data_IF_428676960151
#
_entry.id   IF_428676960151
#
_cell.length_a   1.000
_cell.length_b   1.000
_cell.length_c   1.000
_cell.angle_alpha   90.00
_cell.angle_beta   90.00
_cell.angle_gamma   90.00
#
_symmetry.space_group_name_H-M   'P 1'
#
loop_
_entity.id
_entity.type
_entity.pdbx_description
1 polymer ?
#
# COMPACT_ATOMS: atom_id res chain seq x y z
N UNK A 1 -1.52 0.22 -9.46
CA UNK A 1 -0.53 -0.75 -8.35
C UNK A 1 -1.35 -2.04 -8.15
N UNK A 2 -2.66 -1.63 -7.85
CA UNK A 2 -3.64 -3.24 -7.41
C UNK A 2 -3.66 -3.90 -8.55
N UNK A 3 -3.37 -3.33 -10.43
CA UNK A 3 -3.38 -4.42 -11.58
C UNK A 3 -1.91 -4.96 -11.66
N UNK A 4 -1.52 -4.64 -10.62
CA UNK A 4 -0.21 -5.96 -10.51
C UNK A 4 -0.41 -7.21 -10.44
N UNK A 5 -1.18 -7.49 -9.36
CA UNK A 5 -1.91 -8.17 -8.39
C UNK A 5 -2.89 -8.89 -8.80
N UNK A 6 -4.07 -7.87 -9.50
CA UNK A 6 -5.33 -8.75 -9.77
C UNK A 6 -5.27 -8.71 -11.36
N UNK A 7 -6.01 -9.89 -11.71
CA UNK A 7 -5.95 -9.99 -13.31
C UNK A 7 -7.41 -8.83 -13.69
N UNK A 8 -7.75 -8.55 -13.47
CA UNK A 8 -9.15 -7.83 -13.20
C UNK A 8 -9.38 -7.16 -11.59
N UNK A 9 -9.99 -6.02 -12.34
CA UNK A 9 -9.63 -4.79 -11.75
C UNK A 9 -11.53 -4.37 -11.15
N UNK A 10 -12.00 -4.34 -11.90
CA UNK A 10 -13.55 -4.26 -12.28
C UNK A 10 -14.59 -5.11 -12.19
N UNK A 11 -15.90 -5.31 -11.95
CA UNK A 11 -17.10 -6.05 -12.38
C UNK A 11 -18.00 -5.54 -12.45
N UNK A 12 -19.16 -6.42 -12.82
CA UNK A 12 -20.45 -6.30 -13.20
C UNK A 12 -21.04 -6.97 -12.45
N UNK A 13 -21.08 -8.00 -11.91
CA UNK A 13 -22.28 -8.23 -10.47
C UNK A 13 -20.88 -8.85 -9.53
N UNK A 14 -21.66 -9.43 -8.58
CA UNK A 14 -21.38 -10.37 -7.84
C UNK A 14 -21.17 -11.94 -7.92
N UNK A 15 -21.77 -12.37 -8.90
CA UNK A 15 -21.00 -13.60 -10.07
C UNK A 15 -19.98 -13.42 -10.72
N UNK A 16 -20.12 -12.96 -11.15
CA UNK A 16 -18.60 -11.94 -11.99
C UNK A 16 -17.43 -11.87 -11.00
N UNK A 17 -17.70 -11.15 -10.01
CA UNK A 17 -16.22 -11.20 -9.08
C UNK A 17 -16.07 -12.50 -8.27
N UNK A 18 -17.07 -13.58 -8.03
CA UNK A 18 -16.81 -14.78 -7.46
C UNK A 18 -16.20 -15.88 -8.71
N UNK A 19 -16.82 -15.27 -9.78
CA UNK A 19 -15.79 -15.96 -10.69
C UNK A 19 -14.24 -16.08 -11.28
N UNK A 20 -14.24 -14.32 -11.43
CA UNK A 20 -13.30 -13.99 -11.85
C UNK A 20 -12.09 -13.06 -11.77
N UNK A 21 -12.30 -13.15 -10.24
CA UNK A 21 -11.75 -12.47 -8.94
C UNK A 21 -10.22 -13.40 -9.18
N UNK A 22 -9.05 -13.26 -9.87
CA UNK A 22 -7.94 -14.20 -9.31
C UNK A 22 -6.78 -12.83 -9.05
N UNK A 23 -6.33 -13.65 -7.98
CA UNK A 23 -4.73 -12.56 -6.92
C UNK A 23 -3.93 -13.70 -7.92
N UNK A 24 -2.82 -12.83 -8.40
CA UNK A 24 -1.62 -12.93 -9.11
C UNK A 24 -0.47 -12.79 -7.87
N UNK A 25 -0.35 -13.94 -7.42
CA UNK A 25 0.92 -14.15 -6.08
C UNK A 25 1.92 -14.12 -6.32
N UNK A 26 3.12 -13.09 -6.42
CA UNK A 26 4.47 -13.17 -6.89
C UNK A 26 5.08 -14.51 -6.07
N UNK A 27 6.39 -15.11 -6.49
CA UNK A 27 6.95 -15.86 -5.91
C UNK A 27 8.10 -15.99 -4.42
N UNK A 28 8.07 -14.26 -4.65
CA UNK A 28 8.30 -13.36 -3.16
C UNK A 28 7.88 -12.49 -3.31
N UNK A 29 7.02 -11.81 -2.25
CA UNK A 29 6.54 -10.74 -2.46
C UNK A 29 6.82 -10.03 -0.29
N UNK A 30 7.01 -8.86 -0.78
CA UNK A 30 6.86 -8.06 0.81
C UNK A 30 5.90 -7.25 0.62
N UNK A 31 5.16 -6.80 1.43
CA UNK A 31 4.45 -5.67 0.83
C UNK A 31 4.98 -4.27 1.62
N UNK A 32 5.98 -4.12 2.18
CA UNK A 32 7.12 -2.86 2.27
C UNK A 32 7.70 -2.36 1.37
N UNK A 33 8.55 -3.33 0.63
CA UNK A 33 9.34 -3.48 -0.92
C UNK A 33 7.96 -3.51 -1.48
N UNK A 34 7.43 -4.16 -1.82
CA UNK A 34 6.77 -4.18 -3.09
C UNK A 34 5.07 -3.66 -3.65
N UNK A 35 4.98 -3.26 -2.21
CA UNK A 35 3.85 -1.98 -2.01
C UNK A 35 4.35 -0.26 -1.53
N UNK A 36 4.70 -0.52 -0.59
CA UNK A 36 5.11 1.00 0.04
C UNK A 36 6.57 1.52 -0.36
N UNK A 37 7.23 0.91 -0.72
CA UNK A 37 8.84 1.98 -1.60
C UNK A 37 8.26 1.71 -3.07
N UNK A 38 7.12 0.82 -3.73
CA UNK A 38 6.73 1.16 -5.22
C UNK A 38 6.06 2.47 -5.10
N UNK A 39 5.23 2.21 -4.09
CA UNK A 39 4.19 3.87 -3.98
C UNK A 39 5.31 5.31 -3.95
N UNK A 40 6.27 5.00 -2.82
CA UNK A 40 7.42 6.01 -2.42
C UNK A 40 7.91 6.50 -3.79
N UNK A 41 8.49 5.54 -4.66
CA UNK A 41 9.22 5.89 -5.85
C UNK A 41 8.45 6.28 -7.24
N UNK A 42 7.22 6.13 -7.08
CA UNK A 42 6.47 6.24 -8.47
C UNK A 42 5.64 7.38 -7.97
N UNK A 43 4.84 7.70 -6.94
CA UNK A 43 3.87 9.19 -6.18
C UNK A 43 4.76 9.68 -4.58
N UNK A 44 5.73 10.09 -4.52
CA UNK A 44 6.53 10.24 -3.23
C UNK A 44 5.17 11.17 -2.22
N UNK A 45 4.38 11.89 -3.42
CA UNK A 45 3.94 13.19 -2.60
C UNK A 45 2.57 12.48 -1.99
N UNK A 46 2.04 11.50 -2.70
CA UNK A 46 0.69 10.43 -2.69
C UNK A 46 0.23 10.51 -0.94
N UNK A 47 -1.14 11.05 -0.65
CA UNK A 47 -1.80 11.06 1.28
C UNK A 47 -1.09 9.35 1.26
N UNK A 48 -0.95 8.94 2.02
CA UNK A 48 -0.59 7.36 2.52
C UNK A 48 -1.67 6.86 3.81
N UNK A 49 -1.17 7.84 4.84
CA UNK A 49 -1.63 7.48 6.46
C UNK A 49 -2.51 8.97 6.35
N UNK A 50 -3.70 9.41 7.22
CA UNK A 50 -4.16 10.21 7.66
C UNK A 50 -4.21 9.92 9.29
N UNK A 51 -3.41 10.13 10.43
CA UNK A 51 -3.19 9.80 11.82
C UNK A 51 -4.13 11.14 12.13
N UNK A 52 -5.11 10.84 13.11
CA UNK A 52 -5.83 11.99 14.17
C UNK A 52 -6.19 11.54 15.36
N UNK A 53 -6.60 12.17 16.42
CA UNK A 53 -7.30 11.95 17.76
C UNK A 53 -8.55 12.49 18.18
N UNK A 54 -8.51 12.24 19.65
CA UNK A 54 -9.66 12.97 20.30
C UNK A 54 -9.54 14.64 20.48
N UNK A 55 -8.12 15.22 20.66
CA UNK A 55 -7.79 16.17 21.32
C UNK A 55 -8.16 17.12 19.53
N UNK A 56 -8.16 16.28 17.93
CA UNK A 56 -8.10 17.50 17.38
C UNK A 56 -6.50 17.32 16.45
N UNK A 57 -5.82 16.27 16.81
CA UNK A 57 -4.67 16.59 16.21
C UNK A 57 -4.52 15.92 14.74
N UNK A 58 -4.01 16.35 14.00
CA UNK A 58 -4.16 15.38 13.13
C UNK A 58 -2.45 15.41 11.82
N UNK A 59 -2.05 14.55 11.82
CA UNK A 59 -0.56 14.21 10.75
C UNK A 59 -1.13 13.26 9.68
N UNK A 60 -0.33 14.04 8.56
CA UNK A 60 -0.77 13.65 7.08
C UNK A 60 0.70 12.42 6.73
N UNK A 61 1.12 12.10 6.62
CA UNK A 61 1.81 10.97 5.72
C UNK A 61 1.89 10.56 4.60
N UNK A 62 2.70 11.03 4.02
CA UNK A 62 2.59 10.61 2.52
C UNK A 62 3.75 8.81 2.38
N UNK A 63 3.57 8.70 1.24
CA UNK A 63 4.49 7.48 0.83
C UNK A 63 5.48 7.77 0.84
N UNK A 64 6.18 8.90 0.59
CA UNK A 64 8.03 9.01 1.31
C UNK A 64 8.22 8.87 2.42
N UNK A 65 7.27 9.61 3.32
CA UNK A 65 7.38 9.63 4.80
C UNK A 65 7.15 8.53 5.37
N UNK A 66 6.37 7.43 4.80
CA UNK A 66 6.24 6.08 5.52
C UNK A 66 7.04 5.16 4.71
N UNK A 67 7.99 5.08 3.68
CA UNK A 67 9.12 4.80 3.29
C UNK A 67 9.77 5.01 4.08
N UNK A 68 10.41 5.97 4.48
CA UNK A 68 11.33 6.45 5.86
C UNK A 68 11.21 6.22 6.84
N UNK A 69 10.38 5.88 7.54
CA UNK A 69 10.11 5.88 9.16
C UNK A 69 10.45 4.30 9.19
N UNK A 70 9.64 3.49 7.95
CA UNK A 70 9.74 2.12 8.20
C UNK A 70 11.16 1.82 7.88
N UNK A 71 11.71 2.24 7.14
CA UNK A 71 13.38 2.33 7.17
C UNK A 71 14.36 2.04 8.32
N UNK A 72 13.72 3.62 9.06
CA UNK A 72 14.45 3.83 10.43
C UNK A 72 13.89 2.83 11.44
N UNK A 73 13.28 2.23 11.10
CA UNK A 73 12.29 1.39 12.19
C UNK A 73 13.07 0.01 11.93
N UNK A 74 13.31 -0.60 10.98
CA UNK A 74 13.53 -1.69 10.69
C UNK A 74 15.72 -1.53 10.58
N UNK A 75 16.15 -0.58 10.84
CA UNK A 75 17.54 -0.34 11.41
C UNK A 75 17.50 0.03 12.57
N UNK A 76 16.31 -0.13 13.42
CA UNK A 76 16.73 -0.36 14.60
C UNK A 76 16.75 -1.09 15.85
N UNK A 77 18.64 -1.29 16.02
CA UNK A 77 18.96 -2.32 17.29
C UNK A 77 18.25 -2.32 18.77
N UNK A 78 17.29 -3.46 18.86
CA UNK A 78 16.66 -3.89 19.94
C UNK A 78 17.72 -4.40 20.99
#
# INVERSE_FOLDING_TARGET
MVERFLSQTSFTSQEDFIKNLKINVPENFNFGYDVVDAWAAEQPDKPALLWTNDQGECRQFTFADMKRYTDMTASYPL
#
